data_IF_317535338771
#
_entry.id   IF_317535338771
#
_cell.length_a   1.000
_cell.length_b   1.000
_cell.length_c   1.000
_cell.angle_alpha   90.00
_cell.angle_beta   90.00
_cell.angle_gamma   90.00
#
_symmetry.space_group_name_H-M   'P 1'
#
loop_
_entity.id
_entity.type
_entity.pdbx_description
1 polymer ?
#
# COMPACT_ATOMS: atom_id res chain seq x y z
N UNK A 1 43.17 -2.63 -6.74
CA UNK A 1 42.22 -2.24 -7.16
C UNK A 1 41.01 -3.28 -7.60
N UNK A 2 40.69 -4.55 -6.78
CA UNK A 2 39.61 -5.47 -7.15
C UNK A 2 38.63 -5.43 -5.99
N UNK A 3 39.07 -5.48 -4.56
CA UNK A 3 38.26 -5.07 -3.03
C UNK A 3 37.25 -4.06 -3.54
N UNK A 4 37.44 -2.79 -4.14
CA UNK A 4 35.87 -1.93 -4.39
C UNK A 4 34.80 -2.08 -5.05
N UNK A 5 35.00 -3.47 -5.79
CA UNK A 5 34.26 -3.78 -6.66
C UNK A 5 33.19 -5.02 -5.90
N UNK A 6 33.85 -5.74 -5.31
CA UNK A 6 32.96 -6.32 -4.55
C UNK A 6 32.12 -6.35 -3.90
N UNK A 7 32.32 -4.87 -2.85
CA UNK A 7 31.58 -4.50 -2.01
C UNK A 7 30.40 -3.58 -2.75
N UNK A 8 30.66 -3.34 -3.83
CA UNK A 8 29.69 -2.59 -4.67
C UNK A 8 27.99 -3.50 -5.23
N UNK A 9 28.37 -4.44 -5.41
CA UNK A 9 27.69 -5.67 -5.98
C UNK A 9 26.72 -6.24 -4.37
N UNK A 10 27.58 -6.47 -3.34
CA UNK A 10 26.73 -6.30 -2.07
C UNK A 10 25.83 -5.39 -2.09
N UNK A 11 25.69 -4.32 -1.75
CA UNK A 11 24.95 -2.98 -1.88
C UNK A 11 23.67 -3.18 -2.59
N UNK A 12 23.27 -3.94 -3.65
CA UNK A 12 22.48 -3.83 -5.02
C UNK A 12 21.45 -4.95 -4.38
N UNK A 13 21.33 -5.72 -3.70
CA UNK A 13 20.50 -6.93 -3.33
C UNK A 13 19.42 -6.76 -2.01
N UNK A 14 19.79 -5.54 -1.21
CA UNK A 14 18.98 -5.25 -0.33
C UNK A 14 17.81 -4.27 -0.24
N UNK A 15 17.97 -4.05 -1.22
CA UNK A 15 16.30 -3.44 -1.66
C UNK A 15 15.27 -3.69 -2.01
N UNK A 16 15.14 -4.70 -1.15
CA UNK A 16 13.42 -5.43 -0.73
C UNK A 16 12.59 -3.98 -0.70
N UNK A 17 12.13 -3.75 -1.31
CA UNK A 17 11.09 -3.24 -1.36
C UNK A 17 9.50 -3.83 -0.66
N UNK A 18 10.03 -3.39 0.60
CA UNK A 18 8.75 -3.98 1.54
C UNK A 18 7.39 -3.67 0.63
N UNK A 19 6.36 -5.08 0.32
CA UNK A 19 4.91 -4.42 -0.33
C UNK A 19 4.14 -4.31 0.82
N UNK A 20 3.66 -3.01 0.49
CA UNK A 20 1.98 -2.50 1.60
C UNK A 20 1.40 -3.78 1.14
N UNK A 21 0.35 -4.46 1.97
CA UNK A 21 -0.42 -5.29 1.93
C UNK A 21 -1.40 -4.23 2.61
N UNK A 22 -2.94 -3.99 1.77
CA UNK A 22 -4.29 -3.86 2.38
C UNK A 22 -5.37 -4.40 1.96
N UNK A 23 -6.41 -4.26 2.67
CA UNK A 23 -7.73 -4.55 2.35
C UNK A 23 -8.02 -4.18 0.88
N UNK A 24 -8.65 -4.90 0.21
CA UNK A 24 -9.78 -4.20 -1.14
C UNK A 24 -10.35 -4.83 -1.70
N UNK A 25 -11.07 -4.14 -1.90
CA UNK A 25 -12.65 -4.97 -2.54
C UNK A 25 -13.71 -3.40 -3.66
N UNK A 26 -14.46 -4.03 -4.30
CA UNK A 26 -14.97 -3.24 -5.07
C UNK A 26 -16.62 -3.47 -4.40
N UNK A 27 -17.47 -2.49 -3.58
CA UNK A 27 -18.64 -2.53 -2.86
C UNK A 27 -19.44 -3.35 -2.32
N UNK A 28 -18.58 -4.36 -1.08
CA UNK A 28 -19.38 -4.68 0.31
C UNK A 28 -18.92 -4.18 1.40
N UNK A 29 -19.93 -4.62 1.77
CA UNK A 29 -20.14 -4.04 3.49
C UNK A 29 -18.54 -4.50 4.33
N UNK A 30 -18.76 -6.19 3.87
CA UNK A 30 -17.46 -6.64 4.73
C UNK A 30 -16.30 -6.65 3.93
N UNK A 31 -16.10 -5.52 2.99
CA UNK A 31 -14.72 -5.67 2.06
C UNK A 31 -13.55 -5.84 3.29
N UNK A 32 -12.54 -6.91 3.29
CA UNK A 32 -11.58 -7.73 4.04
C UNK A 32 -10.79 -8.33 3.57
N UNK A 33 -10.64 -8.57 1.74
CA UNK A 33 -9.86 -9.05 1.25
C UNK A 33 -8.49 -8.66 1.22
N UNK A 34 -7.80 -9.69 1.87
CA UNK A 34 -5.92 -9.14 1.79
C UNK A 34 -5.37 -9.25 0.57
N UNK A 35 -4.42 -8.22 -0.17
CA UNK A 35 -4.30 -7.81 -1.26
C UNK A 35 -3.16 -7.21 -1.14
N UNK A 36 -1.90 -8.50 -1.69
CA UNK A 36 -0.47 -7.70 -1.67
C UNK A 36 -0.68 -6.37 -2.74
N UNK A 37 -0.33 -4.99 -2.35
CA UNK A 37 -0.37 -3.96 -3.21
C UNK A 37 0.96 -3.75 -4.61
N UNK A 38 0.93 -3.25 -5.06
CA UNK A 38 2.08 -2.49 -6.08
C UNK A 38 3.37 -2.05 -5.68
N UNK A 39 4.65 -2.10 -5.79
CA UNK A 39 5.40 -1.79 -4.98
C UNK A 39 5.73 -0.32 -5.35
N UNK A 40 4.61 0.69 -6.23
CA UNK A 40 4.77 2.08 -5.80
C UNK A 40 3.95 2.56 -4.85
N UNK A 41 2.54 1.66 -4.74
CA UNK A 41 1.53 1.65 -3.72
C UNK A 41 2.25 2.16 -1.97
N UNK A 42 2.08 3.06 -1.61
CA UNK A 42 2.46 3.62 -0.41
C UNK A 42 1.00 3.96 0.74
N UNK A 43 0.02 3.75 0.05
CA UNK A 43 -0.92 4.07 0.99
C UNK A 43 -2.29 2.85 0.82
N UNK A 44 -2.92 2.76 1.87
CA UNK A 44 -4.31 1.97 1.86
C UNK A 44 -5.33 2.58 2.19
N UNK A 45 -6.30 3.02 0.51
CA UNK A 45 -7.38 4.10 0.68
C UNK A 45 -8.61 3.24 0.98
N UNK A 46 -9.28 3.65 1.89
CA UNK A 46 -10.64 3.30 2.08
C UNK A 46 -11.68 4.49 2.18
N UNK A 47 -12.53 4.37 1.34
CA UNK A 47 -13.92 5.29 0.97
C UNK A 47 -15.23 4.94 1.27
N UNK A 48 -15.80 5.52 1.89
CA UNK A 48 -17.27 5.13 2.66
C UNK A 48 -18.41 6.28 2.40
N UNK A 49 -19.00 5.84 1.81
CA UNK A 49 -20.06 7.07 1.61
C UNK A 49 -21.43 6.05 1.22
N UNK A 50 -22.11 6.46 2.85
CA UNK A 50 -23.57 5.90 2.80
C UNK A 50 -23.13 4.19 3.01
N UNK A 51 -23.93 3.33 2.26
CA UNK A 51 -23.66 1.91 2.48
C UNK A 51 -22.44 1.55 1.11
N UNK A 52 -21.59 2.75 0.57
CA UNK A 52 -20.78 2.12 -0.43
C UNK A 52 -19.68 1.95 0.55
N UNK A 53 -19.00 0.69 0.37
CA UNK A 53 -17.27 1.03 0.74
C UNK A 53 -16.74 0.23 -0.34
N UNK A 54 -15.63 1.34 -0.43
CA UNK A 54 -14.76 0.50 -1.38
C UNK A 54 -13.21 0.67 -0.76
N UNK A 55 -12.69 -0.28 -0.98
CA UNK A 55 -10.67 -0.05 -0.27
C UNK A 55 -9.70 -0.01 -1.88
N UNK A 56 -8.67 0.62 -1.64
CA UNK A 56 -7.75 0.22 -2.69
C UNK A 56 -6.48 0.55 -2.13
N UNK A 57 -5.48 -0.21 -3.10
CA UNK A 57 -4.10 0.13 -2.57
C UNK A 57 -3.84 1.64 -3.94
N UNK A 58 -3.09 2.70 -3.33
CA UNK A 58 -2.53 4.03 -3.99
C UNK A 58 -1.29 4.45 -3.48
N UNK A 59 -0.49 4.75 -4.88
CA UNK A 59 0.57 5.67 -4.45
C UNK A 59 0.85 6.79 -4.11
N UNK A 60 -0.48 7.49 -3.84
CA UNK A 60 -1.05 9.08 -3.14
C UNK A 60 -1.90 9.48 -2.74
N UNK A 61 -2.29 9.40 -1.51
CA UNK A 61 -3.89 9.52 -0.95
C UNK A 61 -4.00 11.17 -0.96
N UNK A 62 -4.90 12.05 -1.39
CA UNK A 62 -5.34 13.13 -0.95
C UNK A 62 -6.69 12.88 -0.11
N UNK A 63 -6.68 13.51 1.13
CA UNK A 63 -7.58 13.79 1.96
C UNK A 63 -8.15 14.73 2.12
N UNK A 64 -8.88 15.08 0.63
CA UNK A 64 -9.56 16.26 0.41
C UNK A 64 -11.50 16.28 0.43
N UNK A 65 -11.36 14.74 0.91
CA UNK A 65 -12.73 14.70 0.70
C UNK A 65 -13.50 14.09 2.42
N UNK A 66 -14.36 14.01 3.10
CA UNK A 66 -14.77 13.69 4.28
C UNK A 66 -15.00 12.51 4.40
N UNK A 67 -15.01 11.63 3.14
CA UNK A 67 -15.03 9.98 3.21
C UNK A 67 -14.40 9.51 2.59
N UNK A 68 -12.93 9.80 2.93
CA UNK A 68 -11.56 9.36 2.29
C UNK A 68 -11.11 9.40 4.22
N UNK A 69 -10.36 7.76 4.02
CA UNK A 69 -9.44 7.68 4.99
C UNK A 69 -8.40 7.23 4.65
N UNK A 70 -6.71 7.28 4.87
CA UNK A 70 -5.68 6.41 4.46
C UNK A 70 -5.01 6.39 5.11
N UNK A 71 -3.98 5.36 4.77
CA UNK A 71 -2.82 4.51 6.17
C UNK A 71 -1.47 3.89 5.49
N UNK A 72 -0.69 4.09 5.99
CA UNK A 72 0.58 3.62 5.01
C UNK A 72 0.91 1.65 5.94
N UNK A 73 0.12 0.89 6.95
CA UNK A 73 0.42 -0.04 7.50
C UNK A 73 -0.10 -1.26 7.05
N UNK A 74 0.31 -1.95 7.14
CA UNK A 74 0.05 -3.20 6.27
C UNK A 74 -1.66 -3.85 7.25
N UNK A 75 -2.73 -3.99 6.08
CA UNK A 75 -3.86 -4.38 6.55
C UNK A 75 -4.66 -3.32 7.53
N UNK A 76 -4.48 -1.97 7.63
CA UNK A 76 -4.89 -1.05 8.11
C UNK A 76 -6.15 -0.45 6.97
N UNK A 77 -6.29 0.90 8.03
CA UNK A 77 -8.28 1.17 7.84
C UNK A 77 -9.43 0.61 8.49
N UNK A 78 -10.56 1.27 8.72
CA UNK A 78 -11.86 1.06 9.22
C UNK A 78 -11.81 -0.41 8.95
#
# INVERSE_FOLDING_TARGET
MKVLLLTLVLLLSTAQVLSLTCFTCEGDVNCKAETVCPASSQYCKTMEHGEELRRTCEDLCGDDDDFITCCSEDLCGP
#
